data_IF_027925883221
#
_entry.id   IF_027925883221
#
_cell.length_a   1.000
_cell.length_b   1.000
_cell.length_c   1.000
_cell.angle_alpha   90.00
_cell.angle_beta   90.00
_cell.angle_gamma   90.00
#
_symmetry.space_group_name_H-M   'P 1'
#
loop_
_entity.id
_entity.type
_entity.pdbx_description
1 polymer ?
#
# COMPACT_ATOMS: atom_id res chain seq x y z
N UNK A 1 -3.69 -33.60 12.20
CA UNK A 1 -4.31 -31.73 11.05
C UNK A 1 -2.59 -31.66 11.07
N UNK A 2 -2.61 -31.13 10.02
CA UNK A 2 -0.96 -30.09 9.34
C UNK A 2 -1.40 -28.66 9.81
N UNK A 3 -1.09 -28.44 11.02
CA UNK A 3 -1.58 -27.34 11.44
C UNK A 3 -0.34 -26.40 10.53
N UNK A 4 -0.94 -25.33 10.22
CA UNK A 4 -0.01 -23.63 9.85
C UNK A 4 0.75 -23.33 10.10
N UNK A 5 2.19 -23.24 10.13
CA UNK A 5 3.64 -23.13 10.81
C UNK A 5 3.33 -21.01 10.51
N UNK A 6 3.02 -21.09 9.26
CA UNK A 6 2.84 -19.31 9.18
C UNK A 6 1.80 -18.84 9.45
N UNK A 7 2.01 -17.31 10.20
CA UNK A 7 1.03 -16.41 10.88
C UNK A 7 1.50 -14.73 10.38
N UNK A 8 0.72 -14.64 8.92
CA UNK A 8 0.68 -13.18 8.80
C UNK A 8 -0.55 -12.93 9.30
N UNK A 9 -0.21 -11.25 9.37
CA UNK A 9 -1.29 -10.72 9.39
C UNK A 9 -1.50 -9.34 7.70
N UNK A 10 -3.20 -9.77 7.72
CA UNK A 10 -3.56 -9.16 6.42
C UNK A 10 -4.65 -8.58 6.20
N UNK A 11 -4.71 -7.22 5.62
CA UNK A 11 -5.92 -6.04 5.75
C UNK A 11 -6.90 -7.39 4.98
N UNK A 12 -8.22 -7.36 5.36
CA UNK A 12 -9.01 -8.40 5.09
C UNK A 12 -9.84 -8.32 3.79
N UNK A 13 -9.58 -7.32 3.04
CA UNK A 13 -9.74 -6.42 1.39
C UNK A 13 -8.72 -7.31 0.70
N UNK A 14 -7.58 -7.65 1.31
CA UNK A 14 -6.36 -8.58 0.23
C UNK A 14 -7.20 -10.01 -0.41
N UNK A 15 -7.95 -10.36 0.22
CA UNK A 15 -9.25 -11.44 -0.48
C UNK A 15 -9.53 -11.28 -1.42
N UNK A 16 -10.35 -9.93 -1.43
CA UNK A 16 -10.98 -9.09 -2.10
C UNK A 16 -10.09 -9.05 -3.35
N UNK A 17 -9.10 -8.79 -3.68
CA UNK A 17 -8.28 -8.47 -4.86
C UNK A 17 -7.39 -9.27 -5.31
N UNK A 18 -6.80 -9.99 -4.86
CA UNK A 18 -5.51 -11.23 -4.74
C UNK A 18 -6.40 -12.49 -5.17
N UNK A 19 -7.42 -12.74 -5.90
CA UNK A 19 -8.37 -13.58 -7.22
C UNK A 19 -8.56 -14.68 -6.00
N UNK A 20 -9.16 -15.86 -6.53
CA UNK A 20 -10.05 -16.86 -5.85
C UNK A 20 -9.24 -17.95 -5.13
N UNK A 21 -7.67 -18.06 -5.59
CA UNK A 21 -7.13 -19.24 -5.00
C UNK A 21 -6.32 -19.02 -3.51
N UNK A 22 -6.37 -17.27 -3.39
CA UNK A 22 -6.11 -17.01 -2.07
C UNK A 22 -6.87 -16.38 -0.93
N UNK A 23 -8.11 -16.73 -1.39
CA UNK A 23 -9.62 -16.98 -0.54
C UNK A 23 -9.34 -18.61 0.09
N UNK A 24 -8.80 -19.20 -0.23
CA UNK A 24 -8.59 -20.46 -0.04
C UNK A 24 -6.99 -21.07 0.94
N UNK A 25 -6.31 -20.47 0.21
CA UNK A 25 -5.12 -20.82 0.72
C UNK A 25 -4.36 -19.72 2.00
N UNK A 26 -4.80 -18.66 2.09
CA UNK A 26 -4.51 -17.95 3.22
C UNK A 26 -5.27 -18.27 4.65
N UNK A 27 -6.56 -18.76 4.87
CA UNK A 27 -6.84 -19.10 6.04
C UNK A 27 -6.21 -20.71 6.28
N UNK A 28 -5.75 -21.30 5.17
CA UNK A 28 -5.01 -22.79 5.28
C UNK A 28 -3.37 -22.92 5.82
N UNK A 29 -3.27 -21.40 5.56
CA UNK A 29 -1.83 -21.00 5.62
C UNK A 29 -1.83 -20.13 7.17
N UNK A 30 -2.92 -20.45 8.06
CA UNK A 30 -2.69 -19.69 9.06
C UNK A 30 -2.95 -17.52 9.30
N UNK A 31 -3.49 -17.40 8.21
CA UNK A 31 -3.13 -15.80 8.44
C UNK A 31 -4.39 -15.44 9.17
N UNK A 32 -4.32 -14.46 9.52
CA UNK A 32 -5.10 -13.34 10.55
C UNK A 32 -5.69 -12.12 9.59
N UNK A 33 -6.85 -12.05 9.56
CA UNK A 33 -7.83 -11.05 9.10
C UNK A 33 -7.84 -10.03 9.96
N UNK A 34 -7.27 -8.93 9.17
CA UNK A 34 -7.58 -7.67 10.27
C UNK A 34 -8.27 -6.51 9.28
N UNK A 35 -9.28 -5.65 9.98
CA UNK A 35 -9.48 -4.46 9.43
C UNK A 35 -8.99 -3.38 9.58
N UNK A 36 -8.04 -3.19 8.36
CA UNK A 36 -7.09 -1.96 8.10
C UNK A 36 -7.90 -0.36 8.99
N UNK A 37 -7.84 0.45 9.71
CA UNK A 37 -8.69 1.83 10.64
C UNK A 37 -10.30 1.12 10.56
N UNK A 38 -10.76 -0.21 10.85
CA UNK A 38 -11.84 -0.56 11.23
C UNK A 38 -12.41 -0.95 12.74
N UNK A 39 -13.17 -0.37 13.33
CA UNK A 39 -13.89 -1.15 14.51
C UNK A 39 -13.79 -2.67 14.49
N UNK A 40 -13.19 -3.67 13.99
CA UNK A 40 -12.81 -4.68 14.61
C UNK A 40 -12.65 -5.22 15.75
N UNK A 41 -13.57 -5.40 16.94
CA UNK A 41 -12.98 -5.62 18.33
C UNK A 41 -13.32 -7.26 18.16
N UNK A 42 -13.68 -7.66 17.25
CA UNK A 42 -13.59 -9.33 17.55
C UNK A 42 -11.98 -9.88 16.97
N UNK A 43 -11.68 -9.41 16.07
CA UNK A 43 -10.04 -9.54 15.66
C UNK A 43 -8.71 -9.13 16.38
N UNK A 44 -9.08 -8.33 16.92
CA UNK A 44 -8.40 -7.71 17.92
C UNK A 44 -8.12 -8.59 19.15
N UNK A 45 -9.32 -9.05 19.72
CA UNK A 45 -9.15 -10.08 20.49
C UNK A 45 -8.63 -11.06 20.38
N UNK A 46 -9.13 -11.89 19.32
CA UNK A 46 -8.56 -13.13 18.72
C UNK A 46 -7.45 -12.87 18.41
N UNK A 47 -6.70 -11.77 17.99
CA UNK A 47 -5.18 -11.46 17.78
C UNK A 47 -4.13 -11.40 19.43
N UNK A 48 -5.06 -10.82 20.12
CA UNK A 48 -4.41 -10.62 21.69
C UNK A 48 -3.88 -11.66 22.37
N UNK A 49 -4.76 -12.82 22.05
CA UNK A 49 -5.23 -14.20 22.49
C UNK A 49 -4.22 -14.58 21.95
N UNK A 50 -4.08 -14.09 20.69
CA UNK A 50 -2.95 -15.60 20.06
C UNK A 50 -1.60 -14.89 20.08
N UNK A 51 -1.29 -13.73 20.47
CA UNK A 51 -0.26 -13.11 20.51
C UNK A 51 0.86 -13.34 22.03
N UNK A 52 -0.22 -13.13 22.93
CA UNK A 52 0.14 -13.79 24.42
C UNK A 52 0.28 -15.39 24.52
N UNK A 53 0.14 -15.94 23.99
CA UNK A 53 0.29 -17.54 23.74
C UNK A 53 1.12 -17.65 22.47
N UNK A 54 1.65 -17.38 21.64
CA UNK A 54 2.13 -17.71 19.88
C UNK A 54 3.07 -19.34 20.07
N UNK A 55 2.40 -20.18 19.04
CA UNK A 55 3.14 -20.64 18.73
C UNK A 55 3.87 -20.91 17.70
N UNK A 56 3.98 -20.01 17.13
CA UNK A 56 4.86 -19.39 15.95
C UNK A 56 4.90 -18.25 16.02
N UNK A 57 5.85 -17.38 15.75
CA UNK A 57 6.56 -16.24 14.85
C UNK A 57 4.63 -15.46 14.12
N UNK A 58 5.23 -14.48 14.54
CA UNK A 58 4.43 -13.43 13.70
C UNK A 58 4.74 -12.49 12.88
N UNK A 59 4.25 -12.61 11.41
CA UNK A 59 5.11 -11.59 10.11
C UNK A 59 3.86 -10.79 10.11
N UNK A 60 3.77 -9.15 9.75
CA UNK A 60 3.38 -8.10 9.60
C UNK A 60 4.07 -6.98 8.81
N UNK A 61 3.20 -6.26 7.88
CA UNK A 61 3.50 -5.30 7.29
C UNK A 61 2.98 -4.26 8.38
N UNK A 62 3.48 -3.33 8.77
CA UNK A 62 3.44 -2.27 9.71
C UNK A 62 2.89 -0.73 9.41
N UNK A 63 3.02 -0.77 7.72
CA UNK A 63 3.10 0.28 7.03
C UNK A 63 1.25 0.73 6.61
N UNK A 64 0.94 -0.23 7.01
CA UNK A 64 -1.21 -0.40 6.60
C UNK A 64 -1.66 -0.73 5.40
N UNK A 65 -0.33 -0.24 4.46
CA UNK A 65 -0.92 -0.35 2.85
C UNK A 65 0.32 -0.69 2.67
N UNK A 66 0.21 -1.02 0.83
CA UNK A 66 1.59 -0.95 0.13
C UNK A 66 1.85 -0.67 -0.32
N UNK A 67 3.66 -0.17 -0.18
CA UNK A 67 4.50 0.62 -0.35
C UNK A 67 4.65 0.69 -1.83
N UNK A 68 5.48 1.78 -2.97
CA UNK A 68 5.98 1.02 -4.05
C UNK A 68 7.48 1.35 -4.26
N UNK A 69 8.13 2.04 -2.61
CA UNK A 69 9.39 2.79 -2.92
C UNK A 69 10.44 1.53 -2.26
N UNK A 70 11.08 1.56 -2.63
CA UNK A 70 12.46 0.30 -1.94
C UNK A 70 13.07 1.33 -1.03
N UNK A 71 14.06 0.88 0.08
CA UNK A 71 14.93 1.96 0.58
C UNK A 71 14.34 2.27 1.52
N UNK A 72 12.91 3.09 1.79
CA UNK A 72 12.68 4.09 2.57
C UNK A 72 11.38 3.59 2.72
N UNK A 73 11.43 3.64 4.03
CA UNK A 73 10.21 3.31 5.29
C UNK A 73 8.95 4.43 5.17
N UNK A 74 7.85 3.78 4.99
CA UNK A 74 7.04 4.90 5.21
C UNK A 74 6.57 4.90 6.42
N UNK A 75 5.25 5.80 6.86
CA UNK A 75 5.03 5.59 8.18
C UNK A 75 4.30 4.57 9.17
N UNK A 76 4.48 4.15 9.56
CA UNK A 76 3.88 2.87 10.37
C UNK A 76 2.45 3.03 11.72
N UNK A 77 1.62 2.11 11.22
CA UNK A 77 0.99 2.48 12.13
C UNK A 77 1.20 1.34 13.74
N UNK A 78 0.52 2.35 14.82
CA UNK A 78 0.47 2.15 15.97
C UNK A 78 0.28 0.30 16.34
N UNK A 79 -0.51 -0.25 15.15
CA UNK A 79 -0.52 -1.85 15.47
C UNK A 79 0.50 -2.58 15.74
N UNK A 80 1.58 -2.41 15.73
CA UNK A 80 2.68 -3.07 15.70
C UNK A 80 3.20 -3.17 16.88
N UNK A 81 3.32 -2.14 17.81
CA UNK A 81 3.59 -1.71 18.91
C UNK A 81 2.37 -2.27 19.79
N UNK A 82 0.68 -2.20 19.45
CA UNK A 82 0.15 -2.73 20.46
C UNK A 82 0.11 -3.91 20.34
N UNK A 83 0.41 -4.94 19.56
CA UNK A 83 1.04 -6.29 19.23
C UNK A 83 2.38 -6.76 20.29
N UNK A 84 3.03 -6.10 20.03
CA UNK A 84 3.81 -6.32 21.20
C UNK A 84 3.94 -6.23 22.60
N UNK A 85 2.83 -5.50 22.76
CA UNK A 85 2.58 -4.82 24.28
C UNK A 85 2.03 -6.01 24.72
N UNK A 86 0.60 -6.42 23.93
CA UNK A 86 -0.04 -7.36 24.35
C UNK A 86 0.56 -8.50 24.46
N UNK A 87 1.53 -9.28 23.31
CA UNK A 87 2.48 -10.12 23.45
C UNK A 87 3.33 -10.56 24.88
N UNK A 88 3.25 -8.81 25.68
CA UNK A 88 4.27 -9.17 26.69
C UNK A 88 3.37 -9.18 27.87
N UNK A 89 2.48 -9.56 27.79
CA UNK A 89 0.94 -9.73 28.80
C UNK A 89 0.76 -11.02 29.04
N UNK A 90 1.43 -12.09 28.16
CA UNK A 90 1.65 -13.13 28.12
C UNK A 90 2.59 -13.68 29.00
N UNK A 91 2.66 -15.34 29.34
CA UNK A 91 3.63 -15.50 30.12
C UNK A 91 4.87 -15.48 29.46
N UNK A 92 5.53 -14.86 28.25
CA UNK A 92 6.70 -14.92 27.97
C UNK A 92 7.48 -14.05 28.47
N UNK A 93 8.88 -13.87 29.37
CA UNK A 93 9.94 -12.97 29.60
C UNK A 93 10.38 -12.04 28.89
N UNK A 94 10.35 -12.62 27.17
CA UNK A 94 10.82 -11.27 26.65
C UNK A 94 9.98 -11.36 25.13
N UNK A 95 9.83 -10.51 24.33
CA UNK A 95 9.41 -10.33 22.94
C UNK A 95 10.61 -10.26 21.93
N UNK A 96 10.43 -10.68 20.86
CA UNK A 96 11.68 -10.26 19.92
C UNK A 96 11.09 -9.46 19.07
N UNK A 97 11.44 -8.21 17.96
CA UNK A 97 10.91 -7.75 16.87
C UNK A 97 12.12 -7.95 16.01
N UNK A 98 11.81 -8.50 14.99
CA UNK A 98 12.49 -7.96 13.79
C UNK A 98 12.34 -7.14 12.61
N UNK A 99 13.50 -6.56 12.65
CA UNK A 99 13.05 -5.20 11.18
C UNK A 99 13.48 -6.06 9.92
N UNK A 100 12.27 -6.08 9.37
CA UNK A 100 12.81 -7.08 7.67
C UNK A 100 12.74 -6.00 6.44
N UNK A 101 13.82 -5.72 5.96
CA UNK A 101 13.85 -5.23 4.42
C UNK A 101 13.52 -5.81 3.17
N UNK A 102 12.56 -5.19 2.50
CA UNK A 102 12.56 -6.38 1.50
C UNK A 102 12.99 -5.07 0.11
N UNK A 103 13.83 -5.40 -0.86
CA UNK A 103 14.33 -4.77 -2.30
C UNK A 103 14.56 -5.76 -3.06
N UNK A 104 14.50 -5.43 -4.19
CA UNK A 104 13.99 -5.73 -5.53
C UNK A 104 15.41 -5.87 -6.18
N UNK A 105 15.95 -6.53 -6.97
CA UNK A 105 16.90 -6.30 -8.79
C UNK A 105 15.39 -6.63 -9.94
N UNK A 106 15.35 -5.66 -10.79
CA UNK A 106 13.70 -6.43 -11.59
C UNK A 106 14.57 -6.87 -12.89
N UNK A 107 15.56 -6.81 -13.45
CA UNK A 107 16.48 -6.81 -14.75
C UNK A 107 18.01 -7.53 -13.99
N UNK A 108 18.38 -8.52 -15.50
CA UNK A 108 19.69 -8.53 -15.86
C UNK A 108 20.56 -7.34 -15.78
N UNK A 109 19.78 -6.43 -16.90
CA UNK A 109 20.23 -5.14 -17.54
C UNK A 109 19.04 -4.41 -17.09
N UNK A 110 19.61 -3.37 -16.03
CA UNK A 110 18.34 -2.12 -15.65
C UNK A 110 18.31 -1.50 -16.35
N UNK A 111 19.03 -0.85 -16.73
CA UNK A 111 19.58 0.39 -18.10
C UNK A 111 18.52 0.24 -19.24
N UNK A 112 18.94 -1.11 -19.51
CA UNK A 112 17.42 -1.45 -20.66
C UNK A 112 16.25 -1.83 -20.63
N UNK A 113 16.39 -2.02 -19.24
CA UNK A 113 15.19 -2.16 -18.94
C UNK A 113 14.42 -1.35 -18.57
N UNK A 114 14.67 -0.21 -18.24
CA UNK A 114 14.35 1.37 -17.72
C UNK A 114 13.57 1.83 -19.25
N UNK A 115 15.01 1.79 -20.16
CA UNK A 115 14.19 1.93 -21.71
C UNK A 115 12.97 2.01 -22.36
N UNK A 116 12.84 0.62 -21.77
CA UNK A 116 11.77 -0.81 -22.14
C UNK A 116 10.59 0.01 -21.27
N UNK A 117 10.64 0.07 -20.18
CA UNK A 117 9.58 1.08 -18.95
C UNK A 117 9.05 2.34 -20.07
N UNK A 118 9.93 3.15 -20.19
CA UNK A 118 10.14 4.69 -21.00
C UNK A 118 8.99 4.22 -22.05
N UNK A 119 9.19 3.48 -22.99
CA UNK A 119 8.88 3.02 -23.94
C UNK A 119 7.59 2.81 -23.89
N UNK A 120 7.29 1.17 -23.12
CA UNK A 120 5.96 0.99 -23.02
C UNK A 120 4.94 2.07 -22.66
N UNK A 121 5.22 2.82 -21.74
CA UNK A 121 4.75 4.29 -20.99
C UNK A 121 4.33 4.96 -22.34
N UNK A 122 4.93 5.48 -22.90
CA UNK A 122 5.02 6.48 -24.44
C UNK A 122 3.70 5.87 -25.19
N UNK A 123 3.84 4.19 -25.38
CA UNK A 123 2.69 3.81 -25.92
C UNK A 123 1.44 3.70 -25.32
N UNK A 124 1.48 3.23 -24.05
CA UNK A 124 -0.05 3.34 -23.19
C UNK A 124 -0.60 4.41 -23.35
N UNK A 125 0.37 5.36 -23.00
CA UNK A 125 0.04 7.08 -22.73
C UNK A 125 -0.78 7.57 -24.19
N UNK A 126 -0.22 7.05 -25.48
CA UNK A 126 -0.20 7.46 -26.75
C UNK A 126 0.69 9.25 -26.46
N UNK A 127 2.11 9.14 -25.77
CA UNK A 127 2.25 10.48 -25.40
C UNK A 127 3.70 10.44 -25.97
N UNK A 128 4.49 11.04 -26.81
CA UNK A 128 5.50 10.65 -27.11
C UNK A 128 6.40 11.65 -25.66
N UNK A 129 7.85 10.92 -25.74
CA UNK A 129 8.58 11.44 -24.77
C UNK A 129 10.22 11.57 -25.57
N UNK A 130 10.71 12.59 -24.53
CA UNK A 130 11.39 13.67 -25.31
C UNK A 130 12.64 12.66 -24.88
N UNK A 131 13.58 11.91 -26.26
CA UNK A 131 14.75 10.94 -25.68
C UNK A 131 15.86 12.13 -25.70
N UNK A 132 15.98 13.25 -25.98
CA UNK A 132 17.54 13.97 -26.06
C UNK A 132 17.27 14.45 -24.52
N UNK A 133 16.49 14.20 -23.60
CA UNK A 133 17.04 14.79 -21.73
C UNK A 133 17.26 13.44 -21.04
N UNK A 134 17.90 13.83 -20.39
CA UNK A 134 18.30 12.46 -19.46
C UNK A 134 17.19 11.61 -19.04
N UNK A 135 17.59 10.35 -18.64
CA UNK A 135 16.42 9.34 -18.12
C UNK A 135 15.92 10.13 -16.93
N UNK A 136 16.01 10.50 -16.47
CA UNK A 136 15.65 11.08 -14.50
C UNK A 136 14.72 12.48 -14.96
N UNK A 137 15.24 13.24 -16.36
CA UNK A 137 14.54 14.59 -16.64
C UNK A 137 13.45 13.59 -17.22
N UNK A 138 13.02 12.49 -18.41
CA UNK A 138 12.50 12.10 -18.83
C UNK A 138 11.56 11.24 -17.70
N UNK A 139 11.66 10.62 -17.02
CA UNK A 139 10.74 10.19 -15.82
C UNK A 139 10.41 11.27 -14.97
N UNK A 140 10.73 12.51 -14.76
CA UNK A 140 10.08 13.52 -14.18
C UNK A 140 9.04 14.14 -15.00
N UNK A 141 9.47 14.14 -16.33
CA UNK A 141 8.14 15.25 -17.47
C UNK A 141 6.97 13.73 -17.56
N UNK A 142 7.22 12.18 -17.61
CA UNK A 142 6.47 11.57 -17.82
C UNK A 142 5.08 11.83 -16.28
N UNK A 143 5.85 11.61 -15.61
CA UNK A 143 5.41 11.78 -14.30
C UNK A 143 4.30 12.85 -13.83
N UNK A 144 4.80 14.09 -14.70
CA UNK A 144 3.57 15.57 -14.87
C UNK A 144 2.88 14.93 -15.88
N UNK A 145 3.29 14.46 -17.10
CA UNK A 145 2.13 14.12 -17.96
C UNK A 145 1.18 13.33 -17.72
N UNK A 146 1.74 12.12 -16.41
CA UNK A 146 0.78 11.03 -16.34
C UNK A 146 -0.50 11.98 -15.32
N UNK A 147 0.23 13.12 -14.42
CA UNK A 147 -0.77 13.46 -13.72
C UNK A 147 -1.78 14.10 -14.25
N UNK A 148 -1.44 15.42 -15.49
CA UNK A 148 -2.42 15.92 -16.88
C UNK A 148 -3.21 14.69 -17.37
N UNK A 149 -3.04 13.48 -17.58
CA UNK A 149 -3.65 12.64 -18.18
C UNK A 149 -4.63 12.31 -17.36
N UNK A 150 -4.68 11.79 -15.98
CA UNK A 150 -5.58 11.75 -14.87
C UNK A 150 -6.92 12.77 -14.79
N UNK A 151 -5.88 13.91 -14.51
CA UNK A 151 -6.84 15.53 -14.70
C UNK A 151 -8.10 15.92 -16.00
N UNK A 152 -7.25 14.87 -16.71
CA UNK A 152 -8.26 15.06 -17.95
C UNK A 152 -9.63 13.46 -18.19
N UNK A 153 -8.72 12.36 -17.81
CA UNK A 153 -9.91 11.06 -18.11
C UNK A 153 -11.14 11.05 -17.23
N UNK A 154 -10.59 12.38 -15.86
CA UNK A 154 -11.65 12.46 -15.17
C UNK A 154 -12.21 13.92 -15.28
N UNK A 155 -12.26 14.46 -16.64
CA UNK A 155 -12.78 15.87 -16.53
C UNK A 155 -12.87 16.67 -15.28
N UNK A 156 -11.85 16.84 -14.23
CA UNK A 156 -11.30 17.76 -12.91
C UNK A 156 -11.26 18.66 -13.62
N UNK A 157 -10.85 19.23 -14.81
CA UNK A 157 -10.76 20.97 -14.84
C UNK A 157 -10.01 21.76 -13.94
N UNK A 158 -9.09 20.90 -13.19
CA UNK A 158 -8.01 21.48 -12.21
C UNK A 158 -6.44 22.16 -13.36
N UNK A 159 -5.85 23.21 -12.75
CA UNK A 159 -4.92 24.19 -13.32
C UNK A 159 -3.58 23.42 -12.06
N UNK A 160 -3.10 22.68 -12.98
CA UNK A 160 -2.06 21.72 -12.35
C UNK A 160 -0.48 22.71 -12.21
N UNK A 161 -0.39 23.35 -11.32
CA UNK A 161 0.49 24.42 -11.26
C UNK A 161 1.45 23.66 -9.66
N UNK A 162 2.99 24.37 -8.98
CA UNK A 162 3.34 24.64 -8.74
C UNK A 162 4.17 22.54 -8.70
N UNK A 163 4.86 22.27 -7.34
CA UNK A 163 5.76 20.92 -7.31
C UNK A 163 4.58 19.32 -7.73
N UNK A 164 5.18 18.17 -8.10
CA UNK A 164 4.79 17.66 -8.31
C UNK A 164 3.63 16.76 -7.32
N UNK A 165 4.09 16.48 -5.94
CA UNK A 165 3.35 16.12 -4.88
C UNK A 165 1.97 17.87 -4.88
N UNK A 166 2.59 18.57 -4.41
CA UNK A 166 1.13 19.32 -4.52
C UNK A 166 -0.07 19.65 -5.82
N UNK A 167 0.55 18.87 -7.11
CA UNK A 167 -0.57 18.68 -8.27
C UNK A 167 -0.91 17.65 -7.99
N UNK A 168 -0.04 16.22 -7.83
CA UNK A 168 -0.72 14.93 -7.30
C UNK A 168 -1.83 14.75 -6.41
N UNK A 169 -1.39 15.77 -4.70
CA UNK A 169 -2.32 15.63 -3.90
C UNK A 169 -3.32 16.20 -4.18
N UNK A 170 -3.41 17.78 -5.34
CA UNK A 170 -5.01 18.19 -5.44
C UNK A 170 -5.70 17.24 -6.74
N UNK A 171 -4.66 16.49 -7.19
CA UNK A 171 -5.56 15.39 -8.06
C UNK A 171 -6.44 14.51 -7.59
N UNK A 172 -5.68 13.62 -6.13
CA UNK A 172 -6.18 13.07 -5.53
C UNK A 172 -7.30 13.47 -4.34
N UNK A 173 -7.44 14.94 -4.17
CA UNK A 173 -8.16 15.23 -3.27
C UNK A 173 -9.47 15.62 -4.34
N UNK A 174 -9.31 15.81 -5.41
CA UNK A 174 -10.46 15.86 -6.03
C UNK A 174 -11.49 14.44 -6.89
N UNK A 175 -10.54 13.81 -6.97
CA UNK A 175 -11.40 12.46 -6.78
C UNK A 175 -11.94 12.04 -5.39
N UNK A 176 -11.22 12.03 -5.02
CA UNK A 176 -12.22 11.82 -3.65
C UNK A 176 -12.91 12.56 -3.24
N UNK A 177 -12.91 13.76 -3.36
CA UNK A 177 -14.04 14.33 -3.33
C UNK A 177 -15.08 14.50 -4.15
N UNK A 178 -15.31 13.88 -5.52
CA UNK A 178 -16.00 13.36 -6.46
C UNK A 178 -16.43 11.67 -5.60
N UNK A 179 -16.10 11.19 -5.08
CA UNK A 179 -16.18 9.52 -5.15
C UNK A 179 -16.99 9.67 -3.15
N UNK A 180 -16.40 10.79 -2.67
CA UNK A 180 -17.60 11.02 -1.39
C UNK A 180 -18.90 11.69 -1.58
N UNK A 181 -18.93 12.08 -2.65
CA UNK A 181 -20.04 12.36 -3.33
C UNK A 181 -21.25 11.57 -3.97
N UNK A 182 -20.43 10.84 -4.59
CA UNK A 182 -21.11 9.75 -4.87
C UNK A 182 -21.69 8.70 -3.93
N UNK A 183 -21.07 8.41 -2.76
CA UNK A 183 -21.39 7.70 -1.97
C UNK A 183 -22.40 8.49 -0.68
N UNK A 184 -22.38 9.94 -0.82
CA UNK A 184 -23.04 10.40 0.49
C UNK A 184 -22.20 10.67 1.61
N UNK A 185 -21.33 10.19 1.77
CA UNK A 185 -20.37 10.39 2.50
C UNK A 185 -19.78 12.32 3.61
N UNK A 186 -20.33 12.24 4.51
CA UNK A 186 -20.29 13.44 5.30
C UNK A 186 -19.14 13.92 5.50
N UNK A 187 -17.88 13.06 6.25
CA UNK A 187 -16.80 12.92 6.62
C UNK A 187 -15.65 12.79 6.00
N UNK A 188 -15.11 13.94 5.34
CA UNK A 188 -14.05 14.14 4.06
C UNK A 188 -13.01 14.84 5.38
N UNK A 189 -12.32 14.42 6.62
CA UNK A 189 -11.26 14.55 7.51
C UNK A 189 -10.43 13.76 7.06
N UNK A 190 -9.14 14.29 7.94
CA UNK A 190 -8.10 12.88 7.54
C UNK A 190 -7.41 12.90 6.81
N UNK A 191 -6.29 11.87 6.49
CA UNK A 191 -5.30 12.03 5.38
C UNK A 191 -5.92 11.29 4.42
N UNK A 192 -5.48 11.51 3.05
CA UNK A 192 -5.82 10.95 1.84
C UNK A 192 -6.15 9.67 1.71
N UNK A 193 -4.74 8.86 2.65
CA UNK A 193 -5.65 7.31 2.69
C UNK A 193 -6.45 7.11 3.98
N UNK A 194 -6.98 8.46 4.77
CA UNK A 194 -8.00 7.82 5.70
C UNK A 194 -9.28 7.88 4.86
N UNK A 195 -9.55 9.16 3.73
CA UNK A 195 -10.10 8.95 2.79
C UNK A 195 -10.49 8.30 2.49
N UNK A 196 -9.54 7.73 1.80
CA UNK A 196 -9.84 6.51 0.45
C UNK A 196 -10.25 4.97 1.00
N UNK A 197 -9.42 5.25 2.29
CA UNK A 197 -10.27 4.00 2.84
C UNK A 197 -11.76 3.93 3.42
N UNK A 198 -12.64 4.80 3.95
CA UNK A 198 -13.77 5.25 3.94
C UNK A 198 -14.62 5.16 2.57
N UNK A 199 -13.98 5.75 1.68
CA UNK A 199 -14.66 5.78 0.22
C UNK A 199 -14.23 3.90 -0.57
N UNK A 200 -13.88 3.52 -0.16
CA UNK A 200 -13.03 2.27 -0.59
C UNK A 200 -14.27 1.20 0.30
N UNK A 201 -14.87 1.54 1.63
CA UNK A 201 -15.48 0.76 2.23
C UNK A 201 -16.95 1.10 2.41
N UNK A 202 -17.30 1.98 1.62
CA UNK A 202 -18.44 2.56 0.89
C UNK A 202 -18.57 2.02 -0.33
N UNK A 203 -17.96 1.80 -0.57
CA UNK A 203 -18.46 1.20 -2.16
C UNK A 203 -18.00 -0.59 -1.81
N UNK A 204 -17.38 -1.44 -1.04
CA UNK A 204 -17.45 -2.28 -1.22
C UNK A 204 -18.66 -3.18 -0.75
N UNK A 205 -18.69 -2.26 0.41
CA UNK A 205 -20.13 -2.62 1.17
C UNK A 205 -21.48 -2.57 -0.28
N UNK A 206 -21.42 -1.80 -0.75
CA UNK A 206 -22.69 -2.07 -1.55
C UNK A 206 -22.22 -3.02 -3.01
N UNK A 207 -20.82 -2.87 -3.18
CA UNK A 207 -21.08 -3.83 -4.38
C UNK A 207 -20.93 -5.08 -4.69
N UNK A 208 -20.57 -5.72 -2.76
CA UNK A 208 -20.92 -6.74 -2.55
C UNK A 208 -22.24 -7.32 -1.91
N UNK A 209 -23.22 -6.69 -1.76
CA UNK A 209 -24.50 -6.40 -2.00
C UNK A 209 -25.55 -7.40 -2.80
N UNK A 210 -25.02 -8.29 -3.02
CA UNK A 210 -25.82 -9.25 -4.31
C UNK A 210 -26.95 -9.68 -4.14
N UNK A 211 -27.31 -9.65 -3.11
CA UNK A 211 -29.21 -10.21 -2.42
C UNK A 211 -30.23 -9.54 -2.77
N UNK A 212 -30.77 -9.51 -3.71
CA UNK A 212 -32.45 -8.29 -4.32
C UNK A 212 -33.44 -9.21 -4.37
N UNK A 213 -33.72 -10.65 -3.56
CA UNK A 213 -34.65 -10.69 -3.31
C UNK A 213 -35.88 -10.54 -2.72
N UNK A 214 -35.81 -9.72 -1.66
CA UNK A 214 -36.46 -8.89 -0.77
C UNK A 214 -36.91 -7.36 -1.42
N UNK A 215 -36.21 -7.44 -2.37
CA UNK A 215 -36.44 -5.64 -3.08
C UNK A 215 -37.34 -5.15 -3.69
N UNK A 216 -38.35 -4.61 -3.73
CA UNK A 216 -39.56 -3.99 -5.09
C UNK A 216 -38.83 -3.66 -6.62
N UNK A 217 -39.68 -3.58 -7.29
CA UNK A 217 -39.06 -2.35 -8.03
C UNK A 217 -38.21 -1.14 -8.37
N UNK A 218 -38.69 -0.40 -7.39
CA UNK A 218 -38.35 0.71 -7.62
C UNK A 218 -37.28 0.84 -6.60
N UNK A 219 -37.20 -0.31 -5.16
CA UNK A 219 -35.53 -0.37 -4.62
C UNK A 219 -34.79 -0.93 -5.51
N UNK A 220 -34.69 -1.58 -6.18
CA UNK A 220 -33.86 -2.25 -7.22
C UNK A 220 -33.15 -1.28 -8.04
N UNK A 221 -34.46 -0.71 -8.76
CA UNK A 221 -34.24 0.75 -9.64
C UNK A 221 -32.69 1.92 -8.99
N UNK A 222 -32.90 1.92 -7.34
CA UNK A 222 -32.38 3.11 -6.77
C UNK A 222 -30.99 1.95 -6.46
N UNK A 223 -31.23 0.59 -5.82
CA UNK A 223 -29.69 0.03 -5.78
C UNK A 223 -28.76 -0.02 -6.66
N UNK A 224 -29.42 -0.38 -8.50
CA UNK A 224 -29.13 -0.20 -9.46
C UNK A 224 -28.23 0.87 -10.00
N UNK A 225 -28.68 2.02 -9.69
CA UNK A 225 -28.08 3.28 -9.61
C UNK A 225 -27.18 3.61 -8.53
N UNK A 226 -27.03 3.65 -7.33
CA UNK A 226 -26.10 3.18 -6.13
C UNK A 226 -25.08 2.23 -6.73
N UNK A 227 -25.24 1.53 -6.77
CA UNK A 227 -24.56 0.37 -7.48
C UNK A 227 -23.01 1.10 -8.85
N UNK A 228 -24.17 1.89 -9.72
CA UNK A 228 -23.15 2.52 -10.70
C UNK A 228 -22.09 3.34 -10.06
N UNK A 229 -22.85 4.27 -9.36
CA UNK A 229 -22.01 5.44 -8.83
C UNK A 229 -20.68 5.23 -7.88
N UNK A 230 -21.23 3.56 -7.13
CA UNK A 230 -20.11 2.80 -6.45
C UNK A 230 -18.88 1.84 -7.19
N UNK A 231 -19.51 1.41 -8.75
CA UNK A 231 -18.48 1.50 -9.12
C UNK A 231 -17.83 2.95 -9.99
N UNK A 232 -18.24 4.25 -10.40
CA UNK A 232 -17.12 4.78 -10.72
C UNK A 232 -16.26 5.26 -9.35
N UNK A 233 -16.67 5.37 -7.91
CA UNK A 233 -16.03 5.76 -6.82
C UNK A 233 -14.70 4.42 -6.86
N UNK A 234 -15.47 3.77 -6.78
CA UNK A 234 -13.84 2.61 -6.76
C UNK A 234 -12.76 2.52 -8.06
N UNK A 235 -13.19 2.59 -9.17
CA UNK A 235 -12.37 3.14 -10.23
C UNK A 235 -11.56 4.53 -9.47
N UNK A 236 -12.04 5.41 -9.40
CA UNK A 236 -11.73 6.64 -8.63
C UNK A 236 -10.54 6.07 -7.78
N UNK A 237 -10.91 5.70 -6.75
CA UNK A 237 -10.26 5.02 -5.77
C UNK A 237 -9.00 4.07 -5.60
N UNK A 238 -8.85 3.45 -6.78
CA UNK A 238 -7.97 2.53 -7.40
C UNK A 238 -7.09 3.68 -7.89
N UNK A 239 -7.52 5.11 -8.55
CA UNK A 239 -6.21 5.68 -8.98
C UNK A 239 -5.18 6.37 -8.29
N UNK A 240 -6.17 6.80 -6.79
CA UNK A 240 -5.68 7.59 -5.59
C UNK A 240 -4.97 6.57 -5.23
N UNK A 241 -5.02 5.02 -4.26
CA UNK A 241 -4.67 4.81 -3.74
C UNK A 241 -2.94 4.23 -4.98
N UNK A 242 -2.46 4.32 -6.37
CA UNK A 242 -0.95 4.59 -7.09
C UNK A 242 -0.37 5.76 -6.70
N UNK A 243 -1.33 6.38 -6.67
CA UNK A 243 -0.98 8.47 -7.17
C UNK A 243 -0.46 8.64 -5.51
N UNK A 244 -0.80 8.38 -4.62
CA UNK A 244 -0.37 8.67 -3.12
C UNK A 244 0.98 8.24 -2.57
N UNK A 245 1.57 7.81 -3.51
CA UNK A 245 2.62 7.00 -2.57
C UNK A 245 3.37 7.26 -3.46
N UNK A 246 3.41 8.19 -4.94
CA UNK A 246 4.15 8.42 -6.28
C UNK A 246 4.73 9.58 -5.87
N UNK A 247 6.10 10.08 -5.67
CA UNK A 247 7.21 10.93 -5.63
C UNK A 247 8.24 11.42 -6.28
N UNK A 248 8.07 11.37 -6.93
CA UNK A 248 9.48 12.42 -7.67
C UNK A 248 10.64 12.88 -6.94
N UNK A 249 11.15 13.17 -6.22
CA UNK A 249 11.79 12.57 -5.16
C UNK A 249 12.59 11.59 -4.78
N UNK A 250 12.10 10.46 -5.03
CA UNK A 250 12.81 8.97 -4.51
C UNK A 250 13.41 8.71 -5.92
N UNK A 251 13.47 9.88 -7.14
CA UNK A 251 14.81 9.25 -8.20
C UNK A 251 15.88 9.63 -7.72
N UNK A 252 16.16 10.53 -6.53
CA UNK A 252 16.97 10.67 -5.74
C UNK A 252 18.03 10.19 -4.65
N UNK A 253 19.13 9.11 -5.19
CA UNK A 253 19.85 8.04 -4.35
C UNK A 253 20.81 7.34 -4.85
N UNK A 254 21.75 6.73 -3.90
CA UNK A 254 22.55 5.58 -4.67
C UNK A 254 22.38 5.13 -5.54
N UNK A 255 20.80 4.33 -5.43
CA UNK A 255 20.54 3.02 -6.66
C UNK A 255 19.76 4.22 -8.19
N UNK A 256 20.18 5.29 -8.37
CA UNK A 256 19.29 5.71 -9.24
C UNK A 256 18.15 4.97 -10.58
N UNK A 257 19.26 4.03 -10.40
CA UNK A 257 18.33 3.30 -12.29
C UNK A 257 17.19 2.67 -11.55
N UNK A 258 17.61 1.47 -10.05
CA UNK A 258 16.34 0.92 -9.74
C UNK A 258 15.67 1.56 -9.05
N UNK A 259 15.43 2.71 -8.68
CA UNK A 259 14.73 3.74 -7.92
C UNK A 259 13.74 4.80 -9.20
N UNK A 260 14.23 4.33 -10.34
CA UNK A 260 13.76 4.93 -11.46
C UNK A 260 12.57 3.93 -11.95
N UNK A 261 13.26 2.72 -11.98
CA UNK A 261 12.07 1.43 -12.95
C UNK A 261 11.34 1.17 -11.21
N UNK A 262 11.44 1.65 -10.64
CA UNK A 262 10.18 1.87 -9.24
C UNK A 262 9.18 2.46 -9.99
N UNK A 263 9.58 3.88 -10.00
CA UNK A 263 8.80 5.03 -10.24
C UNK A 263 8.30 4.95 -11.67
N UNK A 264 9.10 4.33 -12.45
CA UNK A 264 8.43 4.12 -13.82
C UNK A 264 7.20 2.42 -13.72
N UNK A 265 6.91 2.15 -12.95
CA UNK A 265 6.80 1.16 -12.66
C UNK A 265 5.42 1.38 -12.31
N UNK A 266 5.69 2.32 -11.03
CA UNK A 266 3.97 3.21 -10.76
C UNK A 266 3.30 3.97 -11.05
N UNK A 267 3.85 4.57 -12.13
CA UNK A 267 2.96 5.39 -13.34
C UNK A 267 2.79 4.71 -14.44
N UNK A 268 3.29 3.53 -14.80
CA UNK A 268 2.43 2.78 -15.89
C UNK A 268 0.94 1.90 -14.58
N UNK A 269 1.20 1.93 -13.59
CA UNK A 269 -0.04 1.28 -12.81
C UNK A 269 -0.99 2.72 -12.79
N UNK A 270 -0.78 3.64 -12.44
CA UNK A 270 -1.78 4.56 -13.07
C UNK A 270 -2.53 4.41 -14.21
N UNK A 271 -1.46 4.11 -15.42
CA UNK A 271 -2.55 4.42 -16.55
C UNK A 271 -2.92 3.17 -16.63
N UNK A 272 -3.03 1.94 -15.85
CA UNK A 272 -3.32 0.92 -16.17
C UNK A 272 -5.36 0.81 -14.71
N UNK A 273 -4.88 1.53 -13.89
CA UNK A 273 -6.02 1.92 -13.09
C UNK A 273 -6.63 2.85 -14.12
N UNK A 274 -6.36 3.89 -15.33
CA UNK A 274 -7.28 4.74 -15.88
C UNK A 274 -7.95 3.99 -16.44
N UNK A 275 -7.15 2.90 -17.09
CA UNK A 275 -7.87 1.62 -18.67
C UNK A 275 -9.08 0.63 -17.42
N UNK A 276 -9.17 0.38 -16.23
CA UNK A 276 -9.96 -0.08 -14.90
C UNK A 276 -9.21 -1.32 -14.52
N UNK A 277 -8.08 -1.49 -14.98
CA UNK A 277 -7.10 -2.44 -14.18
C UNK A 277 -7.52 -2.21 -13.16
N UNK A 278 -6.40 -3.48 -12.36
CA UNK A 278 -6.41 -3.49 -10.66
C UNK A 278 -4.83 -3.57 -10.39
N UNK A 279 -4.48 -3.67 -8.95
CA UNK A 279 -3.12 -4.25 -8.89
C UNK A 279 -3.04 -5.75 -9.22
N UNK A 280 -3.38 -6.64 -9.60
CA UNK A 280 -3.47 -7.65 -10.21
C UNK A 280 -3.34 -7.84 -11.74
N UNK A 281 -3.47 -6.56 -12.33
CA UNK A 281 -3.33 -6.78 -13.91
C UNK A 281 -1.97 -5.68 -13.72
N UNK A 282 -1.62 -4.92 -12.67
CA UNK A 282 -0.03 -3.80 -12.66
C UNK A 282 0.45 -5.16 -13.50
N UNK A 283 1.45 -4.48 -14.53
CA UNK A 283 2.77 -4.74 -15.07
C UNK A 283 3.80 -5.17 -14.34
N UNK A 284 4.08 -6.79 -13.79
CA UNK A 284 5.26 -6.85 -13.37
C UNK A 284 6.74 -7.38 -13.79
N UNK A 285 7.80 -7.43 -13.47
CA UNK A 285 8.78 -7.87 -14.78
C UNK A 285 8.85 -9.49 -13.89
N UNK A 286 8.97 -10.51 -14.99
CA UNK A 286 9.09 -11.63 -14.61
C UNK A 286 10.34 -12.54 -13.89
N UNK A 287 11.14 -11.29 -13.79
CA UNK A 287 12.65 -12.15 -14.13
C UNK A 287 12.97 -11.30 -12.85
N UNK A 288 12.31 -10.66 -11.45
CA UNK A 288 12.82 -9.65 -10.56
C UNK A 288 13.18 -10.58 -9.50
N UNK A 289 14.30 -10.30 -8.96
CA UNK A 289 14.93 -11.17 -7.56
C UNK A 289 14.84 -10.29 -6.64
N UNK A 290 14.07 -10.89 -5.26
CA UNK A 290 14.17 -10.49 -4.32
C UNK A 290 15.39 -10.58 -3.15
N UNK A 291 15.57 -9.44 -2.73
CA UNK A 291 16.44 -9.53 -1.33
C UNK A 291 15.73 -9.23 -0.18
N UNK A 292 16.18 -10.24 1.12
CA UNK A 292 14.99 -10.18 2.23
C UNK A 292 16.46 -10.02 3.53
N UNK A 293 16.36 -8.59 3.84
CA UNK A 293 17.53 -8.34 5.22
C UNK A 293 16.68 -8.17 6.27
N UNK A 294 17.53 -9.15 7.13
CA UNK A 294 17.20 -8.96 8.66
C UNK A 294 17.92 -7.44 9.66
N UNK A 295 16.97 -6.98 10.25
CA UNK A 295 17.76 -5.63 10.77
C UNK A 295 18.15 -6.57 12.05
N UNK A 296 18.64 -5.04 12.79
CA UNK A 296 19.27 -6.26 14.74
C UNK A 296 17.61 -6.21 15.19
N UNK A 297 17.50 -7.22 16.04
CA UNK A 297 16.36 -7.17 16.52
C UNK A 297 16.15 -6.05 18.27
N UNK A 298 14.88 -6.36 18.17
CA UNK A 298 14.32 -5.45 19.11
C UNK A 298 13.94 -5.75 20.56
N UNK A 299 14.38 -5.82 21.38
CA UNK A 299 14.32 -6.68 22.94
C UNK A 299 13.12 -5.69 23.20
N UNK A 300 12.27 -6.13 23.36
CA UNK A 300 11.06 -5.23 23.90
C UNK A 300 10.87 -4.67 25.03
N UNK A 301 10.81 -5.97 26.31
CA UNK A 301 10.60 -5.78 27.57
C UNK A 301 12.06 -5.43 28.17
N UNK A 302 13.31 -5.92 27.93
CA UNK A 302 14.54 -5.16 28.17
C UNK A 302 14.52 -4.01 27.60
N UNK A 303 14.37 -3.59 26.32
CA UNK A 303 14.43 -2.06 26.17
C UNK A 303 13.32 -1.19 27.04
N UNK A 304 12.13 -2.01 26.43
CA UNK A 304 10.68 -0.54 27.27
C UNK A 304 10.18 -0.93 28.75
N UNK A 305 10.52 -1.96 29.42
CA UNK A 305 10.07 -3.02 30.36
C UNK A 305 9.71 -2.19 31.71
N UNK A 306 11.20 -0.99 31.68
CA UNK A 306 10.82 0.26 32.85
C UNK A 306 10.12 0.98 32.59
N UNK A 307 9.15 1.61 31.78
CA UNK A 307 8.19 2.32 31.73
C UNK A 307 6.81 1.98 31.42
N UNK A 308 6.76 2.89 32.67
CA UNK A 308 5.19 2.29 33.33
C UNK A 308 4.19 2.64 32.32
N UNK A 309 3.74 4.53 32.16
CA UNK A 309 3.29 4.39 30.93
C UNK A 309 2.90 3.92 29.61
N UNK A 310 1.55 3.36 29.52
CA UNK A 310 1.39 2.48 28.56
C UNK A 310 1.44 3.27 27.41
N UNK A 311 1.08 4.73 27.24
CA UNK A 311 0.78 5.63 26.26
C UNK A 311 2.70 5.58 25.39
N UNK A 312 3.59 6.33 26.51
CA UNK A 312 4.61 6.70 26.40
C UNK A 312 5.06 5.26 25.90
N UNK A 313 5.33 4.34 26.22
CA UNK A 313 5.89 2.58 25.92
C UNK A 313 5.30 2.11 24.79
N UNK A 314 3.86 2.42 24.70
CA UNK A 314 3.96 2.32 23.17
C UNK A 314 4.59 3.04 22.23
N UNK A 315 4.63 4.84 22.40
CA UNK A 315 5.17 5.63 21.73
C UNK A 315 6.88 4.74 21.18
N UNK A 316 7.25 4.58 22.19
CA UNK A 316 8.95 4.36 22.33
C UNK A 316 9.37 3.11 21.20
N UNK A 317 8.17 1.71 21.72
CA UNK A 317 8.25 0.90 20.82
C UNK A 317 7.92 1.09 19.31
N UNK A 318 7.10 1.61 18.83
CA UNK A 318 7.15 2.86 17.73
C UNK A 318 7.92 3.16 17.05
N UNK A 319 8.43 3.77 17.98
CA UNK A 319 10.10 4.97 17.07
C UNK A 319 10.58 3.64 17.14
N UNK A 320 11.13 3.00 18.11
CA UNK A 320 12.31 1.84 17.98
C UNK A 320 11.78 1.39 16.50
N UNK A 321 10.73 1.24 16.36
CA UNK A 321 10.32 0.05 14.87
C UNK A 321 10.53 0.55 14.02
N UNK A 322 10.24 2.04 13.84
CA UNK A 322 10.37 2.67 12.70
C UNK A 322 11.80 3.37 12.05
N UNK A 323 12.80 3.26 13.81
CA UNK A 323 14.54 3.36 13.39
C UNK A 323 14.56 2.08 12.54
N UNK A 324 14.17 0.83 13.53
CA UNK A 324 14.71 -0.51 12.73
C UNK A 324 14.41 -0.78 11.74
N UNK A 325 13.12 -0.65 10.90
CA UNK A 325 12.78 -0.30 9.21
C UNK A 325 13.58 0.44 8.79
N UNK A 326 14.11 1.43 9.06
CA UNK A 326 14.51 2.75 8.36
C UNK A 326 15.72 2.36 7.98
N UNK A 327 16.83 1.71 9.12
CA UNK A 327 18.01 0.92 9.02
C UNK A 327 18.22 0.09 8.21
N UNK A 328 17.22 -1.10 8.27
CA UNK A 328 17.31 -2.25 7.74
C UNK A 328 17.13 -1.98 6.28
N UNK A 329 16.30 -0.92 5.85
CA UNK A 329 16.25 -0.39 4.65
C UNK A 329 17.28 0.39 4.07
N UNK A 330 18.02 1.28 4.41
CA UNK A 330 19.23 1.71 4.28
C UNK A 330 20.36 0.89 4.01
N UNK A 331 20.66 -0.11 4.89
CA UNK A 331 21.78 -1.09 4.89
C UNK A 331 21.10 -1.91 3.74
N UNK A 332 20.02 -2.31 3.40
CA UNK A 332 19.84 -3.22 1.77
C UNK A 332 19.97 -2.23 1.08
N UNK A 333 20.11 -0.73 1.05
CA UNK A 333 20.19 -0.07 0.07
C UNK A 333 21.82 -0.65 -0.72
N UNK A 334 22.52 0.17 0.50
CA UNK A 334 24.02 -0.15 0.28
C UNK A 334 24.65 -1.78 0.12
N UNK A 335 24.21 -3.02 0.43
CA UNK A 335 24.27 -4.07 0.06
C UNK A 335 24.13 -4.46 -1.19
N UNK A 336 22.92 -4.16 -1.61
CA UNK A 336 22.94 -4.02 -3.00
C UNK A 336 23.26 -3.62 -4.05
N UNK A 337 23.73 -2.31 -4.00
CA UNK A 337 24.51 -1.35 -4.21
C UNK A 337 25.88 -1.94 -4.98
N UNK A 338 26.56 -2.35 -3.95
CA UNK A 338 28.09 -3.13 -3.81
C UNK A 338 28.21 -4.03 -4.58
N UNK A 339 26.54 -5.16 -4.81
CA UNK A 339 26.21 -6.68 -5.54
C UNK A 339 26.21 -6.26 -6.90
N UNK A 340 26.10 -4.64 -7.62
CA UNK A 340 25.30 -4.88 -8.94
C UNK A 340 26.32 -4.03 -9.43
#
# INVERSE_FOLDING_TARGET
MKHPHLRFLYGRDVVNWAGWPTKILFPALGFIAVENRGNNREGAQYLRKEVQNPRFPIALAPEGQVTYHAYTCASIEMGAANIASWALEGPREEVVILPIGIGYRYAKDNDRFLLDLITRWEKEANVAVDRSLPPNEQIRAIGYETLKLVNTFWNLNLTLKGSFIEQRDGLCDALLRYSESLGGLEDSSGSIIDRLFRVRYKAVSVLNDTDRSLLSEDERRLHDEEVTKQKISDHAAQVVDVLEYIDLNYLEGKHAVQRSIEVMLSLLDVLNRLQGGMINSRFSPKSKKAFILGGTPIEVRKSFGHITGRKERLNAINQALEEGLNNVSLTLEEIMFQST
#
